data_IF_670689853365
#
_entry.id   IF_670689853365
#
_cell.length_a   1.000
_cell.length_b   1.000
_cell.length_c   1.000
_cell.angle_alpha   90.00
_cell.angle_beta   90.00
_cell.angle_gamma   90.00
#
_symmetry.space_group_name_H-M   'P 1'
#
loop_
_entity.id
_entity.type
_entity.pdbx_description
1 polymer ?
#
# COMPACT_ATOMS: atom_id res chain seq x y z
N UNK A 1 10.56 -46.48 25.95
CA UNK A 1 8.67 -45.87 26.33
C UNK A 1 8.24 -45.51 24.65
N UNK A 2 8.88 -44.55 24.45
CA UNK A 2 8.04 -43.94 23.16
C UNK A 2 8.59 -45.02 22.16
N UNK A 3 9.53 -45.60 22.26
CA UNK A 3 9.81 -46.63 20.44
C UNK A 3 8.32 -47.64 20.53
N UNK A 4 8.16 -48.22 21.90
CA UNK A 4 6.90 -49.10 22.48
C UNK A 4 5.69 -48.95 21.46
N UNK A 5 5.51 -47.44 21.99
CA UNK A 5 4.57 -46.37 22.22
C UNK A 5 4.26 -46.18 20.84
N UNK A 6 5.31 -46.11 19.66
CA UNK A 6 5.27 -46.23 18.37
C UNK A 6 5.05 -47.44 17.62
N UNK A 7 5.64 -48.25 17.94
CA UNK A 7 5.66 -49.60 17.80
C UNK A 7 4.11 -50.12 18.32
N UNK A 8 2.94 -49.54 18.56
CA UNK A 8 1.48 -50.15 18.75
C UNK A 8 0.80 -48.76 18.36
N UNK A 9 1.10 -47.94 18.59
CA UNK A 9 0.58 -47.12 17.28
C UNK A 9 0.42 -47.25 15.99
N UNK A 10 1.27 -47.87 15.19
CA UNK A 10 1.23 -48.63 14.23
C UNK A 10 1.20 -49.80 13.91
N UNK A 11 0.76 -51.13 14.51
CA UNK A 11 0.01 -51.60 14.82
C UNK A 11 0.69 -52.91 13.76
N UNK A 12 2.11 -52.53 13.27
CA UNK A 12 2.78 -54.03 12.94
C UNK A 12 3.77 -52.70 11.69
N UNK A 13 2.87 -51.66 11.34
CA UNK A 13 3.09 -50.84 10.01
C UNK A 13 4.55 -49.96 10.21
N UNK A 14 5.64 -50.38 9.52
CA UNK A 14 7.17 -49.82 9.53
C UNK A 14 6.94 -48.22 9.55
N UNK A 15 7.98 -48.25 11.20
CA UNK A 15 7.51 -46.12 11.67
C UNK A 15 8.12 -45.83 10.51
N UNK A 16 7.98 -44.42 10.48
CA UNK A 16 7.96 -43.56 9.37
C UNK A 16 9.86 -43.25 10.27
N UNK A 17 11.05 -43.10 9.37
CA UNK A 17 11.94 -42.86 9.47
C UNK A 17 12.11 -41.11 10.13
N UNK A 18 12.66 -41.17 11.67
CA UNK A 18 12.87 -40.13 12.37
C UNK A 18 14.39 -39.57 12.71
N UNK A 19 14.48 -38.03 13.07
CA UNK A 19 15.93 -37.86 13.52
C UNK A 19 15.67 -38.12 14.46
N UNK A 20 16.43 -39.07 15.57
CA UNK A 20 16.49 -39.65 16.95
C UNK A 20 17.85 -38.24 17.54
N UNK A 21 17.18 -37.05 17.70
CA UNK A 21 17.58 -36.18 18.71
C UNK A 21 16.83 -35.81 19.41
N UNK A 22 17.66 -35.30 21.23
CA UNK A 22 16.81 -35.26 22.28
C UNK A 22 15.33 -34.22 22.03
N UNK A 23 15.67 -33.72 21.68
CA UNK A 23 14.33 -32.36 21.06
C UNK A 23 13.29 -33.26 20.63
N UNK A 24 13.36 -33.91 19.40
CA UNK A 24 12.66 -35.03 19.05
C UNK A 24 11.78 -36.25 19.86
N UNK A 25 12.82 -36.75 20.67
CA UNK A 25 12.63 -37.62 21.60
C UNK A 25 11.45 -37.10 22.50
N UNK A 26 12.12 -35.63 23.30
CA UNK A 26 11.14 -35.33 24.06
C UNK A 26 9.89 -34.90 23.48
N UNK A 27 9.74 -33.99 22.13
CA UNK A 27 8.38 -33.53 21.75
C UNK A 27 7.47 -35.58 21.61
N UNK A 28 8.04 -36.26 20.69
CA UNK A 28 7.35 -37.85 20.72
C UNK A 28 6.88 -37.69 22.65
N UNK A 29 7.96 -38.11 23.32
CA UNK A 29 6.96 -38.21 25.01
C UNK A 29 6.27 -37.32 25.48
N UNK A 30 5.95 -35.98 25.45
CA UNK A 30 5.09 -35.11 25.43
C UNK A 30 3.55 -36.10 24.48
N UNK A 31 4.02 -35.76 23.24
CA UNK A 31 2.42 -36.51 22.52
C UNK A 31 2.18 -38.07 23.04
N UNK A 32 2.88 -38.38 23.32
CA UNK A 32 3.01 -40.18 24.25
C UNK A 32 1.90 -40.12 25.03
N UNK A 33 2.62 -38.83 26.59
CA UNK A 33 1.96 -38.71 27.35
C UNK A 33 0.24 -38.08 26.90
N UNK A 34 -0.08 -37.04 26.31
CA UNK A 34 -0.91 -36.37 25.75
C UNK A 34 -1.81 -38.16 25.40
N UNK A 35 -1.27 -38.74 24.49
CA UNK A 35 -2.37 -39.73 24.13
C UNK A 35 -2.62 -40.83 24.95
N UNK A 36 -1.77 -41.35 25.93
CA UNK A 36 -2.02 -42.22 26.65
C UNK A 36 -3.16 -41.70 27.75
N UNK A 37 -3.35 -40.58 28.25
CA UNK A 37 -4.32 -39.48 29.11
C UNK A 37 -5.44 -39.53 28.05
N UNK A 38 -5.68 -39.27 27.10
CA UNK A 38 -6.98 -39.39 26.10
C UNK A 38 -7.30 -40.57 25.37
N UNK A 39 -6.33 -41.51 25.52
CA UNK A 39 -7.02 -43.49 26.03
C UNK A 39 -7.67 -43.46 26.43
N UNK A 40 -6.91 -43.05 28.01
CA UNK A 40 -7.62 -43.06 29.21
C UNK A 40 -9.04 -42.76 29.32
N UNK A 41 -8.91 -41.33 28.91
CA UNK A 41 -10.54 -40.62 28.82
C UNK A 41 -11.29 -41.19 28.43
N UNK A 42 -10.86 -41.63 26.92
CA UNK A 42 -11.62 -42.17 25.75
C UNK A 42 -12.29 -43.56 26.70
N UNK A 43 -11.46 -44.62 26.90
CA UNK A 43 -11.47 -45.75 27.58
C UNK A 43 -12.88 -45.73 28.53
N UNK A 44 -12.68 -44.78 29.44
CA UNK A 44 -14.02 -44.46 30.82
C UNK A 44 -15.03 -43.86 30.23
N UNK A 45 -15.11 -42.88 29.34
CA UNK A 45 -16.24 -42.54 28.56
C UNK A 45 -17.03 -44.24 27.96
N UNK A 46 -16.25 -45.07 27.46
CA UNK A 46 -16.39 -46.11 26.93
C UNK A 46 -17.71 -46.90 27.75
N UNK A 47 -16.43 -47.20 29.13
CA UNK A 47 -17.23 -47.93 30.21
C UNK A 47 -18.07 -47.27 30.67
N UNK A 48 -18.59 -46.03 31.29
CA UNK A 48 -19.41 -45.34 31.30
C UNK A 48 -20.53 -45.60 30.31
N UNK A 49 -20.69 -45.28 29.05
CA UNK A 49 -21.42 -45.82 28.12
C UNK A 49 -22.16 -47.17 28.17
N UNK A 50 -21.27 -48.01 28.41
CA UNK A 50 -21.84 -49.52 28.60
C UNK A 50 -22.61 -49.65 30.07
N UNK A 51 -21.71 -49.40 31.20
CA UNK A 51 -22.51 -49.20 32.53
C UNK A 51 -24.13 -48.54 32.10
N UNK A 52 -24.46 -47.40 31.10
CA UNK A 52 -25.77 -46.95 31.00
C UNK A 52 -26.66 -47.48 30.51
N UNK A 53 -25.85 -48.77 29.49
CA UNK A 53 -26.47 -49.10 28.66
C UNK A 53 -27.63 -50.31 29.11
N UNK A 54 -26.57 -51.04 30.00
CA UNK A 54 -27.08 -52.26 30.87
C UNK A 54 -28.48 -51.53 32.19
N UNK A 55 -28.12 -50.29 32.72
CA UNK A 55 -28.99 -49.82 33.31
C UNK A 55 -30.15 -50.03 32.68
N UNK A 56 -30.08 -49.21 31.53
CA UNK A 56 -31.23 -48.66 30.89
C UNK A 56 -32.07 -50.04 30.74
N UNK A 57 -30.95 -51.09 29.85
CA UNK A 57 -31.80 -52.34 29.34
C UNK A 57 -32.44 -52.75 30.83
N UNK A 58 -31.91 -53.09 32.06
CA UNK A 58 -32.29 -53.66 33.44
C UNK A 58 -33.48 -53.09 33.78
N UNK A 59 -33.97 -51.04 33.20
CA UNK A 59 -35.00 -50.69 33.99
C UNK A 59 -35.82 -51.01 32.79
N UNK A 60 -35.79 -50.91 31.40
CA UNK A 60 -36.41 -51.80 30.33
C UNK A 60 -37.25 -52.79 31.09
N UNK A 61 -36.32 -53.91 31.28
CA UNK A 61 -36.99 -55.03 31.19
C UNK A 61 -38.11 -55.03 32.79
N UNK A 62 -37.42 -54.42 33.68
CA UNK A 62 -38.31 -54.00 34.90
C UNK A 62 -39.60 -53.61 34.05
N UNK A 63 -39.34 -52.36 33.55
CA UNK A 63 -41.02 -51.68 33.05
C UNK A 63 -41.84 -52.97 32.40
N UNK A 64 -41.66 -53.37 31.59
CA UNK A 64 -41.97 -54.19 30.93
C UNK A 64 -42.71 -55.62 31.40
N UNK A 65 -41.78 -56.22 32.20
CA UNK A 65 -42.31 -57.02 33.70
C UNK A 65 -43.72 -55.95 34.34
N UNK A 66 -43.65 -55.01 34.75
CA UNK A 66 -44.77 -54.48 35.28
C UNK A 66 -46.15 -54.37 34.11
N UNK A 67 -45.84 -53.81 33.35
CA UNK A 67 -47.01 -53.29 32.22
C UNK A 67 -47.63 -54.84 31.51
N UNK A 68 -46.95 -55.73 31.01
CA UNK A 68 -47.14 -57.72 30.77
C UNK A 68 -47.70 -58.26 32.35
N UNK A 69 -47.41 -58.74 33.29
CA UNK A 69 -47.93 -59.31 34.17
C UNK A 69 -48.29 -58.57 35.64
N UNK A 70 -48.21 -57.19 35.88
CA UNK A 70 -49.53 -57.10 36.58
C UNK A 70 -50.56 -55.85 36.07
N UNK A 71 -50.08 -54.97 35.47
CA UNK A 71 -51.37 -54.30 34.29
C UNK A 71 -51.69 -54.81 32.75
N UNK A 72 -51.33 -56.11 32.83
CA UNK A 72 -51.64 -57.14 31.69
C UNK A 72 -52.16 -56.17 30.26
N UNK A 73 -50.94 -54.81 30.02
CA UNK A 73 -50.76 -54.24 28.85
C UNK A 73 -49.94 -54.67 28.09
N UNK A 74 -49.90 -55.37 26.77
CA UNK A 74 -49.01 -55.18 26.07
C UNK A 74 -49.03 -55.11 24.17
N UNK A 75 -48.10 -54.72 23.21
CA UNK A 75 -47.93 -54.03 22.37
C UNK A 75 -49.45 -54.51 21.25
N UNK A 76 -49.65 -55.68 21.44
CA UNK A 76 -50.92 -56.08 20.87
C UNK A 76 -52.26 -56.05 21.73
N UNK A 77 -52.34 -55.37 22.68
CA UNK A 77 -53.65 -54.60 23.46
C UNK A 77 -54.23 -53.25 23.21
N UNK A 78 -53.00 -52.11 22.15
CA UNK A 78 -53.20 -51.10 21.45
C UNK A 78 -53.90 -50.94 20.28
N UNK A 79 -55.19 -50.61 19.57
CA UNK A 79 -55.18 -50.18 18.00
C UNK A 79 -53.84 -50.19 17.42
N UNK A 80 -53.38 -50.37 16.08
CA UNK A 80 -52.69 -49.90 15.24
C UNK A 80 -51.75 -48.65 15.19
N UNK A 81 -53.05 -48.18 15.00
CA UNK A 81 -53.18 -46.65 14.79
C UNK A 81 -52.62 -46.10 16.50
N UNK A 82 -52.94 -46.34 17.44
CA UNK A 82 -51.89 -46.55 18.76
C UNK A 82 -50.70 -46.77 18.51
N UNK A 83 -50.30 -47.68 18.11
CA UNK A 83 -48.85 -48.12 18.09
C UNK A 83 -47.98 -47.65 17.45
N UNK A 84 -48.50 -46.65 16.29
CA UNK A 84 -47.98 -46.56 15.38
C UNK A 84 -48.23 -44.37 15.90
N UNK A 85 -48.90 -44.49 17.16
CA UNK A 85 -48.61 -42.55 17.22
C UNK A 85 -47.37 -42.84 18.19
N UNK A 86 -47.48 -43.59 19.27
CA UNK A 86 -46.60 -44.17 20.24
C UNK A 86 -44.90 -44.40 19.39
N UNK A 87 -44.73 -45.13 18.40
CA UNK A 87 -43.78 -44.82 17.53
C UNK A 87 -43.28 -44.14 17.24
N UNK A 88 -43.93 -42.92 16.56
CA UNK A 88 -43.91 -41.67 15.82
C UNK A 88 -43.49 -40.57 16.87
N UNK A 89 -44.09 -40.84 18.20
CA UNK A 89 -43.70 -40.07 19.29
C UNK A 89 -41.91 -40.35 19.89
N UNK A 90 -41.77 -41.59 19.69
CA UNK A 90 -40.19 -41.85 20.28
C UNK A 90 -39.70 -41.54 18.94
N UNK A 91 -40.16 -42.32 17.68
CA UNK A 91 -38.86 -41.32 16.49
C UNK A 91 -38.89 -40.15 16.68
N UNK A 92 -39.96 -39.48 17.31
CA UNK A 92 -39.65 -37.73 17.05
C UNK A 92 -38.60 -37.40 18.57
N UNK A 93 -38.47 -38.02 19.34
CA UNK A 93 -37.96 -37.65 20.93
C UNK A 93 -36.45 -37.79 20.57
N UNK A 94 -36.14 -38.56 19.78
CA UNK A 94 -34.99 -39.41 19.61
C UNK A 94 -34.14 -38.56 18.36
N UNK A 95 -35.50 -38.04 17.54
CA UNK A 95 -34.40 -37.31 16.49
C UNK A 95 -34.03 -35.98 17.11
N UNK A 96 -35.24 -34.80 18.34
CA UNK A 96 -35.26 -34.34 18.73
C UNK A 96 -34.25 -34.21 20.10
N UNK A 97 -33.73 -34.88 20.32
CA UNK A 97 -32.83 -35.53 21.49
C UNK A 97 -33.14 -35.10 22.69
N UNK A 98 -34.75 -35.18 22.99
CA UNK A 98 -35.21 -35.25 24.04
C UNK A 98 -35.30 -36.10 25.02
N UNK A 99 -34.57 -36.28 26.32
CA UNK A 99 -35.23 -37.42 27.21
C UNK A 99 -36.53 -37.72 27.99
N UNK A 100 -37.46 -37.06 27.64
CA UNK A 100 -38.86 -37.06 28.20
C UNK A 100 -39.91 -37.12 26.99
N UNK A 101 -40.61 -37.25 26.93
CA UNK A 101 -42.21 -37.40 26.12
C UNK A 101 -42.64 -36.18 26.48
N UNK A 102 -42.14 -35.36 27.80
CA UNK A 102 -43.41 -34.26 27.73
C UNK A 102 -42.99 -32.93 27.05
N UNK A 103 -44.31 -32.20 26.55
CA UNK A 103 -45.28 -31.42 26.16
C UNK A 103 -43.97 -30.35 26.16
N UNK A 104 -43.28 -29.99 27.25
CA UNK A 104 -42.38 -28.83 27.39
C UNK A 104 -41.41 -29.33 26.73
N UNK A 105 -40.68 -30.29 26.87
CA UNK A 105 -38.99 -30.28 26.36
C UNK A 105 -39.32 -30.38 24.94
N UNK A 106 -40.51 -31.41 24.51
CA UNK A 106 -40.59 -30.90 22.69
C UNK A 106 -40.90 -29.14 22.36
N UNK A 107 -41.54 -28.70 22.81
CA UNK A 107 -41.47 -27.40 22.87
C UNK A 107 -40.07 -26.82 22.75
N UNK A 108 -39.80 -27.11 24.34
CA UNK A 108 -38.21 -26.45 23.93
C UNK A 108 -37.37 -26.73 23.29
N UNK A 109 -37.34 -27.91 22.55
CA UNK A 109 -36.38 -28.44 21.63
C UNK A 109 -36.89 -28.22 19.88
N UNK A 110 -38.24 -27.97 19.97
CA UNK A 110 -38.56 -27.38 19.09
C UNK A 110 -38.39 -25.80 18.93
N UNK A 111 -38.54 -25.16 19.67
CA UNK A 111 -37.96 -23.52 19.65
C UNK A 111 -36.68 -23.63 19.52
N UNK A 112 -35.52 -24.52 20.25
CA UNK A 112 -34.05 -24.12 20.09
C UNK A 112 -33.65 -24.49 18.65
N UNK A 113 -34.46 -25.55 17.91
CA UNK A 113 -34.17 -25.24 16.48
C UNK A 113 -34.42 -24.57 15.45
N UNK A 114 -35.85 -24.05 15.74
CA UNK A 114 -36.10 -22.94 15.23
C UNK A 114 -35.04 -21.44 15.35
N UNK A 115 -34.83 -21.41 16.41
CA UNK A 115 -33.65 -20.51 16.76
C UNK A 115 -32.65 -20.36 16.04
N UNK A 116 -32.02 -21.46 16.24
CA UNK A 116 -30.67 -21.76 14.96
C UNK A 116 -30.65 -22.01 14.07
N UNK A 117 -32.13 -22.21 13.49
CA UNK A 117 -32.16 -22.12 12.34
C UNK A 117 -32.36 -21.02 11.92
N UNK A 118 -33.44 -20.25 12.26
CA UNK A 118 -33.24 -18.61 12.22
C UNK A 118 -31.36 -17.69 11.75
N UNK A 119 -30.61 -18.03 13.11
CA UNK A 119 -29.23 -17.94 13.11
C UNK A 119 -28.77 -18.01 12.14
N UNK A 120 -28.80 -19.38 11.44
CA UNK A 120 -27.84 -20.12 10.80
C UNK A 120 -28.39 -18.94 8.91
N UNK A 121 -29.43 -18.87 8.95
CA UNK A 121 -30.53 -18.47 7.87
C UNK A 121 -29.65 -16.87 7.66
N UNK A 122 -29.50 -16.28 8.84
CA UNK A 122 -29.22 -14.69 8.84
C UNK A 122 -27.63 -14.49 8.41
N UNK A 123 -27.21 -15.65 9.06
CA UNK A 123 -25.56 -15.84 8.81
C UNK A 123 -25.20 -15.85 7.90
N UNK A 124 -26.04 -16.67 6.99
CA UNK A 124 -25.90 -17.48 5.62
C UNK A 124 -26.35 -15.62 4.74
N UNK A 125 -27.44 -15.68 4.78
CA UNK A 125 -27.40 -13.61 4.41
C UNK A 125 -26.64 -13.07 4.34
N UNK A 126 -26.12 -12.60 5.51
CA UNK A 126 -24.80 -11.77 5.48
C UNK A 126 -23.53 -11.94 4.36
N UNK A 127 -23.01 -13.56 4.60
CA UNK A 127 -21.85 -14.40 4.53
C UNK A 127 -22.38 -13.82 2.50
N UNK A 128 -23.55 -14.22 1.92
CA UNK A 128 -24.31 -13.72 0.60
C UNK A 128 -23.61 -12.33 0.46
N UNK A 129 -24.11 -11.47 1.39
CA UNK A 129 -23.39 -9.87 1.17
C UNK A 129 -22.98 -9.61 0.69
N UNK A 130 -22.02 -10.50 2.10
CA UNK A 130 -20.34 -9.87 2.09
C UNK A 130 -19.69 -10.64 0.33
N UNK A 131 -19.71 -12.08 0.19
CA UNK A 131 -19.71 -12.40 -1.15
C UNK A 131 -20.24 -11.35 -2.58
N UNK A 132 -20.66 -11.12 -2.61
CA UNK A 132 -21.74 -10.51 -3.22
C UNK A 132 -20.76 -8.81 -3.75
N UNK A 133 -20.29 -8.52 -2.65
CA UNK A 133 -19.60 -7.35 -2.35
C UNK A 133 -18.03 -7.73 -2.49
N UNK A 134 -17.18 -8.96 -2.35
CA UNK A 134 -16.10 -9.08 -2.94
C UNK A 134 -16.00 -9.50 -4.35
N UNK A 135 -17.21 -10.22 -4.76
CA UNK A 135 -17.36 -10.36 -6.15
C UNK A 135 -17.30 -8.87 -6.78
N UNK A 136 -17.85 -7.58 -6.51
CA UNK A 136 -17.91 -6.42 -7.09
C UNK A 136 -16.47 -5.93 -7.23
N UNK A 137 -15.85 -5.88 -5.90
CA UNK A 137 -14.58 -5.41 -5.65
C UNK A 137 -13.76 -6.36 -6.43
N UNK A 138 -13.61 -7.82 -6.64
CA UNK A 138 -12.36 -7.88 -7.42
C UNK A 138 -13.23 -7.86 -9.00
N UNK A 139 -14.24 -7.88 -9.67
CA UNK A 139 -14.53 -7.55 -10.92
C UNK A 139 -14.19 -5.99 -10.90
N UNK A 140 -13.70 -5.16 -10.33
CA UNK A 140 -13.36 -3.65 -10.53
C UNK A 140 -12.00 -3.83 -10.49
N UNK A 141 -10.94 -4.76 -9.60
CA UNK A 141 -9.91 -4.66 -9.25
C UNK A 141 -9.06 -5.30 -10.51
N UNK A 142 -9.79 -6.44 -11.31
CA UNK A 142 -9.65 -7.08 -12.60
C UNK A 142 -9.69 -5.97 -13.58
N UNK A 143 -10.56 -5.21 -13.88
CA UNK A 143 -10.99 -4.39 -14.92
C UNK A 143 -9.44 -3.03 -14.96
N UNK A 144 -9.44 -2.76 -13.41
CA UNK A 144 -8.15 -1.95 -13.47
C UNK A 144 -6.63 -2.52 -13.75
N UNK A 145 -6.75 -3.97 -13.84
CA UNK A 145 -5.60 -4.67 -14.36
C UNK A 145 -5.43 -4.50 -15.65
N UNK A 146 -6.57 -4.91 -16.14
CA UNK A 146 -6.71 -5.17 -17.52
C UNK A 146 -6.33 -3.82 -18.59
N UNK A 147 -6.84 -2.55 -17.80
CA UNK A 147 -6.42 -1.03 -17.91
C UNK A 147 -4.75 -1.04 -18.06
N UNK A 148 -4.29 -1.09 -17.00
CA UNK A 148 -3.17 -1.54 -16.60
C UNK A 148 -2.03 -1.67 -17.57
N UNK A 149 -2.48 -2.95 -18.01
CA UNK A 149 -2.20 -3.84 -18.72
C UNK A 149 -1.70 -3.32 -20.29
N UNK A 150 -3.12 -2.71 -20.43
CA UNK A 150 -2.96 -1.68 -21.53
C UNK A 150 -1.74 -0.56 -21.74
N UNK A 151 -2.33 0.32 -20.52
CA UNK A 151 -1.15 1.45 -20.65
C UNK A 151 0.71 1.10 -20.78
N UNK A 152 0.34 0.25 -19.95
CA UNK A 152 1.98 -0.18 -20.41
C UNK A 152 2.49 -0.91 -21.48
N UNK A 153 1.78 -1.56 -22.01
CA UNK A 153 2.04 -1.83 -23.91
C UNK A 153 2.33 -0.55 -24.57
N UNK A 154 0.94 0.60 -24.25
CA UNK A 154 1.16 1.90 -24.80
C UNK A 154 2.34 2.78 -24.41
N UNK A 155 2.83 2.70 -23.63
CA UNK A 155 4.01 3.53 -22.93
C UNK A 155 4.82 2.64 -23.37
N UNK A 156 5.28 1.55 -23.39
CA UNK A 156 6.38 0.77 -24.22
C UNK A 156 6.34 0.93 -25.62
N UNK A 157 5.49 0.77 -26.63
CA UNK A 157 5.31 1.46 -27.86
C UNK A 157 5.71 3.32 -27.44
N UNK A 158 5.66 4.15 -26.81
CA UNK A 158 6.03 5.35 -27.04
C UNK A 158 7.45 5.74 -26.33
N UNK A 159 8.11 4.61 -25.34
CA UNK A 159 9.20 4.63 -25.13
C UNK A 159 10.19 4.85 -25.61
N UNK A 160 10.41 3.66 -26.88
CA UNK A 160 11.74 4.28 -28.06
C UNK A 160 11.85 5.06 -28.67
N UNK A 161 10.50 5.75 -29.76
CA UNK A 161 10.42 6.57 -30.24
C UNK A 161 11.50 8.13 -29.62
N UNK A 162 10.76 8.07 -27.91
CA UNK A 162 11.49 9.27 -27.19
C UNK A 162 12.38 8.83 -26.90
N UNK A 163 12.95 8.19 -27.04
CA UNK A 163 14.30 7.35 -26.27
C UNK A 163 15.27 7.86 -27.71
N UNK A 164 14.67 7.40 -28.93
CA UNK A 164 15.76 7.48 -30.11
C UNK A 164 15.79 9.26 -30.02
N UNK A 165 14.64 9.97 -29.80
CA UNK A 165 14.58 11.75 -29.69
C UNK A 165 15.40 12.13 -28.90
N UNK A 166 15.24 11.97 -27.54
CA UNK A 166 16.21 11.68 -26.35
C UNK A 166 17.45 11.90 -26.66
N UNK A 167 18.08 10.75 -27.30
CA UNK A 167 19.33 10.45 -28.41
C UNK A 167 20.01 11.16 -28.70
N UNK A 168 19.13 11.90 -29.26
CA UNK A 168 19.50 12.62 -31.40
C UNK A 168 19.92 14.23 -30.45
N UNK A 169 19.19 14.71 -29.50
CA UNK A 169 19.01 15.93 -28.47
C UNK A 169 20.18 15.80 -27.85
N UNK A 170 20.15 15.09 -27.65
CA UNK A 170 21.90 14.59 -26.63
C UNK A 170 22.99 14.77 -27.53
N UNK A 171 22.94 14.05 -28.95
CA UNK A 171 24.11 14.18 -30.01
C UNK A 171 24.13 15.33 -30.21
N UNK A 172 23.31 16.37 -30.40
CA UNK A 172 23.10 17.73 -30.98
C UNK A 172 24.02 18.47 -30.31
N UNK A 173 23.42 18.59 -28.83
CA UNK A 173 23.81 19.66 -27.74
C UNK A 173 25.39 19.04 -27.86
N UNK A 174 25.81 18.02 -27.34
CA UNK A 174 27.41 18.00 -27.44
C UNK A 174 27.91 18.42 -28.89
N UNK A 175 27.21 18.12 -30.08
CA UNK A 175 28.29 18.90 -30.74
C UNK A 175 28.01 20.26 -31.01
N UNK A 176 27.18 21.24 -30.68
CA UNK A 176 26.84 22.94 -30.12
C UNK A 176 27.83 22.98 -28.69
N UNK A 177 27.90 22.35 -28.32
CA UNK A 177 29.17 22.68 -26.90
C UNK A 177 30.33 22.37 -27.52
N UNK A 178 30.93 21.57 -28.10
CA UNK A 178 32.13 21.59 -29.24
C UNK A 178 32.12 22.71 -30.04
N UNK A 179 31.32 22.89 -30.62
CA UNK A 179 31.55 23.93 -31.57
C UNK A 179 31.37 25.96 -31.06
N UNK A 180 31.02 25.61 -29.93
CA UNK A 180 31.18 26.85 -29.08
C UNK A 180 32.35 26.79 -28.47
N UNK A 181 32.90 25.75 -27.91
CA UNK A 181 34.14 25.83 -27.37
C UNK A 181 35.75 26.10 -28.59
N UNK A 182 35.20 25.87 -29.63
CA UNK A 182 36.08 25.85 -30.98
C UNK A 182 35.85 27.34 -31.21
N UNK A 183 34.92 28.05 -31.01
CA UNK A 183 34.73 29.27 -31.75
C UNK A 183 34.77 30.34 -30.38
N UNK A 184 35.00 30.04 -29.17
CA UNK A 184 35.87 30.55 -28.15
C UNK A 184 37.59 30.69 -27.88
N UNK A 185 37.71 29.64 -28.68
CA UNK A 185 39.30 29.41 -29.15
C UNK A 185 39.65 30.59 -30.32
N UNK A 186 38.95 30.10 -31.27
CA UNK A 186 39.00 31.19 -32.22
C UNK A 186 38.95 32.56 -32.26
N UNK A 187 37.70 33.02 -31.57
CA UNK A 187 37.69 34.37 -31.28
C UNK A 187 39.13 34.89 -30.71
N UNK A 188 39.69 34.29 -29.42
CA UNK A 188 40.87 34.92 -28.14
C UNK A 188 42.11 34.41 -29.43
N UNK A 189 42.17 33.45 -30.29
CA UNK A 189 42.84 33.97 -31.42
C UNK A 189 43.18 34.87 -32.32
N UNK A 190 41.65 35.51 -32.44
CA UNK A 190 41.82 36.66 -33.27
C UNK A 190 42.32 37.88 -32.34
N UNK A 191 41.78 37.89 -30.89
CA UNK A 191 41.63 38.94 -30.32
C UNK A 191 43.63 39.24 -29.71
N UNK A 192 44.37 37.89 -29.94
CA UNK A 192 45.25 37.84 -30.09
C UNK A 192 46.29 38.75 -30.89
N UNK A 193 45.84 37.94 -32.11
CA UNK A 193 46.54 38.24 -33.51
C UNK A 193 46.50 39.79 -33.84
N UNK A 194 44.78 40.73 -33.15
CA UNK A 194 44.69 42.02 -33.21
C UNK A 194 46.04 42.71 -32.63
N UNK A 195 45.47 42.60 -31.02
CA UNK A 195 46.88 43.00 -29.93
C UNK A 195 47.79 42.66 -30.29
N UNK A 196 48.64 41.81 -31.25
CA UNK A 196 49.97 42.08 -31.21
C UNK A 196 50.59 42.55 -32.81
N UNK A 197 49.02 42.95 -33.08
CA UNK A 197 49.12 44.09 -34.82
C UNK A 197 49.09 45.47 -34.13
N UNK A 198 49.02 45.43 -33.01
CA UNK A 198 49.05 46.83 -32.24
C UNK A 198 47.82 47.79 -32.31
N UNK A 199 46.50 46.94 -31.68
CA UNK A 199 45.37 47.34 -31.69
C UNK A 199 45.15 47.47 -30.11
N UNK A 200 44.94 48.35 -29.35
CA UNK A 200 45.25 49.34 -28.27
C UNK A 200 43.70 48.97 -28.36
N UNK A 201 42.93 48.79 -26.87
CA UNK A 201 41.61 49.07 -25.92
C UNK A 201 41.13 50.06 -26.26
N UNK A 202 41.92 51.51 -26.30
CA UNK A 202 41.65 52.66 -26.52
C UNK A 202 41.16 53.16 -27.64
N UNK A 203 41.48 52.56 -28.82
CA UNK A 203 41.00 52.41 -30.53
C UNK A 203 39.86 51.67 -31.01
N UNK A 204 39.21 51.04 -30.03
CA UNK A 204 38.11 50.14 -30.14
C UNK A 204 37.17 51.02 -30.35
N UNK A 205 36.12 51.09 -30.82
CA UNK A 205 34.85 51.77 -31.83
C UNK A 205 33.88 52.44 -30.23
N UNK A 206 33.87 51.51 -28.99
CA UNK A 206 33.64 51.61 -27.89
C UNK A 206 34.14 52.57 -27.29
N UNK A 207 35.70 52.61 -27.12
CA UNK A 207 36.55 53.51 -26.37
C UNK A 207 35.95 54.76 -27.15
N UNK A 208 36.80 54.65 -28.54
CA UNK A 208 36.42 56.00 -29.51
C UNK A 208 35.12 56.70 -28.99
N UNK A 209 34.10 55.94 -28.85
CA UNK A 209 32.68 56.76 -28.97
C UNK A 209 32.73 57.45 -27.31
N UNK A 210 33.39 56.70 -26.55
CA UNK A 210 33.28 57.27 -25.21
C UNK A 210 33.99 58.73 -24.77
N UNK A 211 35.18 58.43 -25.40
CA UNK A 211 36.50 59.59 -25.69
C UNK A 211 35.69 60.82 -26.51
N UNK A 212 34.60 60.79 -27.44
CA UNK A 212 33.98 61.85 -28.61
C UNK A 212 32.95 62.05 -27.57
N UNK A 213 32.12 61.49 -26.64
CA UNK A 213 31.20 62.06 -25.71
C UNK A 213 31.63 62.59 -24.35
N UNK A 214 33.03 62.56 -24.38
CA UNK A 214 33.83 63.12 -22.94
C UNK A 214 33.75 64.12 -23.90
N UNK A 215 34.32 64.26 -24.94
CA UNK A 215 35.17 65.30 -25.61
C UNK A 215 33.93 66.76 -25.94
N UNK A 216 32.82 66.04 -26.28
CA UNK A 216 32.00 66.79 -26.73
C UNK A 216 30.61 67.67 -25.26
N UNK A 217 30.90 66.52 -23.67
CA UNK A 217 31.02 66.94 -22.88
C UNK A 217 31.66 67.78 -22.38
N UNK A 218 33.24 68.06 -22.47
CA UNK A 218 34.33 69.17 -21.81
C UNK A 218 34.23 70.46 -23.17
N UNK A 219 34.28 70.47 -23.82
CA UNK A 219 33.40 71.41 -24.93
C UNK A 219 32.59 72.28 -24.23
N UNK A 220 31.42 71.45 -24.14
CA UNK A 220 30.36 72.05 -23.54
C UNK A 220 30.76 72.82 -22.13
N UNK A 221 31.26 72.28 -21.33
CA UNK A 221 32.15 73.00 -20.18
C UNK A 221 32.95 73.66 -20.47
N UNK A 222 33.87 73.79 -21.42
CA UNK A 222 34.63 74.77 -21.91
C UNK A 222 34.29 76.49 -22.21
N UNK A 223 33.14 76.13 -22.91
CA UNK A 223 32.27 77.50 -23.59
C UNK A 223 32.45 78.66 -22.98
N UNK A 224 32.07 78.26 -21.47
CA UNK A 224 31.20 79.72 -20.21
C UNK A 224 33.02 80.14 -19.75
N UNK A 225 33.41 79.03 -19.91
CA UNK A 225 35.16 79.82 -19.41
C UNK A 225 35.67 80.05 -20.21
N UNK A 226 36.02 80.11 -21.47
CA UNK A 226 36.44 80.49 -22.65
C UNK A 226 35.63 82.06 -22.95
N UNK A 227 34.57 81.95 -22.94
CA UNK A 227 33.48 83.43 -22.95
C UNK A 227 33.86 84.48 -21.42
N UNK A 228 34.13 83.89 -20.46
CA UNK A 228 35.06 84.72 -19.24
C UNK A 228 36.37 84.68 -19.55
N UNK A 229 37.25 83.76 -19.97
CA UNK A 229 38.60 84.51 -20.31
C UNK A 229 38.39 85.48 -21.10
N UNK A 230 37.74 85.75 -22.11
CA UNK A 230 37.83 86.39 -23.53
C UNK A 230 37.29 87.65 -23.12
N UNK A 231 36.53 87.97 -21.66
CA UNK A 231 36.00 88.83 -20.84
C UNK A 231 37.21 89.54 -20.01
N UNK A 232 38.17 89.03 -19.80
CA UNK A 232 39.15 89.29 -18.94
C UNK A 232 40.53 89.54 -19.93
N UNK A 233 40.48 89.09 -21.01
CA UNK A 233 41.42 89.78 -22.17
C UNK A 233 41.34 90.98 -22.83
N UNK A 234 40.10 91.47 -22.99
CA UNK A 234 39.60 92.90 -22.88
C UNK A 234 40.01 93.73 -22.58
N UNK A 235 40.26 93.46 -20.96
CA UNK A 235 40.61 94.45 -20.10
C UNK A 235 41.94 94.54 -20.25
N UNK A 236 42.98 96.14 -20.39
CA UNK A 236 44.23 96.79 -20.37
C UNK A 236 45.05 96.38 -18.97
N UNK A 237 46.34 96.07 -19.64
CA UNK A 237 47.19 95.27 -18.42
C UNK A 237 47.27 96.21 -17.21
N UNK A 238 46.76 97.63 -17.05
CA UNK A 238 47.49 98.73 -16.42
C UNK A 238 45.85 98.48 -15.19
N UNK A 239 45.60 98.47 -14.06
CA UNK A 239 44.97 98.70 -12.88
C UNK A 239 43.80 99.42 -12.77
N UNK A 240 44.39 100.82 -13.02
CA UNK A 240 43.25 102.18 -12.92
C UNK A 240 42.91 102.05 -14.58
N UNK A 241 43.60 102.00 -15.24
CA UNK A 241 42.51 102.01 -16.65
C UNK A 241 41.41 100.61 -16.72
N UNK A 242 41.45 99.86 -16.46
CA UNK A 242 40.74 98.32 -16.56
C UNK A 242 39.69 98.83 -15.57
N UNK A 243 40.00 99.39 -14.44
CA UNK A 243 38.77 100.03 -13.46
C UNK A 243 37.58 100.93 -14.16
N UNK A 244 38.49 102.12 -14.70
CA UNK A 244 37.57 102.78 -15.41
C UNK A 244 36.52 102.34 -16.93
N UNK A 245 36.86 101.37 -17.20
CA UNK A 245 36.43 100.36 -18.19
C UNK A 245 35.73 99.55 -18.04
N UNK A 246 35.56 98.87 -16.73
CA UNK A 246 34.30 98.00 -16.13
C UNK A 246 33.33 98.98 -15.71
N UNK A 247 33.80 100.27 -14.74
CA UNK A 247 32.89 101.17 -14.64
C UNK A 247 31.94 101.91 -15.49
N UNK A 248 32.87 102.05 -17.04
CA UNK A 248 32.08 102.57 -18.46
C UNK A 248 31.24 101.31 -18.96
N UNK A 249 31.46 100.77 -18.95
CA UNK A 249 30.97 99.23 -19.24
C UNK A 249 29.75 99.02 -18.25
N UNK A 250 29.56 99.53 -16.74
CA UNK A 250 28.46 99.43 -16.24
C UNK A 250 27.25 100.71 -15.70
N UNK A 251 28.08 101.29 -16.65
CA UNK A 251 26.77 101.98 -17.22
C UNK A 251 26.36 102.46 -18.35
N UNK A 252 26.66 101.43 -19.24
CA UNK A 252 26.04 101.03 -20.47
C UNK A 252 25.35 100.03 -20.97
N UNK A 253 25.50 99.36 -19.50
CA UNK A 253 24.37 98.20 -19.43
C UNK A 253 23.02 98.72 -18.49
#
# INVERSE_FOLDING_TARGET
>A
QVTLWLKKLYAGAPIPQYEVNERTVDILHEIMECNEERDKDVMLLIEDMKDQTTKYEAEAEYWLDIFGEDLGFFSSSLSEEANEDLTDLVESALELRVDDTSLASFYSAINEMTSELYKTKSKNEELELKLKNLTKKLTSALMMEKQLEKDIETLKKCQEPEKAKAEARAKSLKFLEDKSKDLKIRINDAEDKLVARGLDQSLTHEALMKSSEELVALRKEMEPLKTELASYHDLPPSIPLAQVKVEEARREL
#
